data_IF_068227546971
#
_entry.id   IF_068227546971
#
_cell.length_a   1.000
_cell.length_b   1.000
_cell.length_c   1.000
_cell.angle_alpha   90.00
_cell.angle_beta   90.00
_cell.angle_gamma   90.00
#
_symmetry.space_group_name_H-M   'P 1'
#
loop_
_entity.id
_entity.type
_entity.pdbx_description
1 polymer ?
#
# COMPACT_ATOMS: atom_id res chain seq x y z
N UNK A 1 -50.20 -59.65 -50.60
CA UNK A 1 -49.31 -60.09 -49.29
C UNK A 1 -48.42 -60.63 -49.14
N UNK A 2 -47.20 -59.98 -49.52
CA UNK A 2 -46.22 -60.81 -49.38
C UNK A 2 -45.25 -61.12 -47.82
N UNK A 3 -45.15 -62.05 -47.21
CA UNK A 3 -44.48 -62.67 -45.84
C UNK A 3 -42.62 -62.15 -46.54
N UNK A 4 -41.82 -61.39 -45.37
CA UNK A 4 -40.72 -61.24 -45.66
C UNK A 4 -40.21 -61.41 -44.04
N UNK A 5 -38.93 -62.54 -43.96
CA UNK A 5 -38.65 -62.99 -43.32
C UNK A 5 -37.61 -61.91 -42.27
N UNK A 6 -37.24 -62.26 -40.93
CA UNK A 6 -36.51 -61.42 -40.01
C UNK A 6 -35.20 -62.09 -40.26
N UNK A 7 -34.36 -60.95 -40.46
CA UNK A 7 -32.83 -61.41 -40.60
C UNK A 7 -32.10 -60.62 -39.35
N UNK A 8 -31.61 -62.08 -38.43
CA UNK A 8 -31.12 -60.80 -37.12
C UNK A 8 -29.53 -60.52 -38.12
N UNK A 9 -29.37 -59.34 -37.26
CA UNK A 9 -28.34 -58.71 -36.82
C UNK A 9 -27.09 -58.49 -36.09
N UNK A 10 -26.43 -58.95 -36.07
CA UNK A 10 -25.38 -59.35 -35.11
C UNK A 10 -24.60 -58.18 -34.76
N UNK A 11 -24.16 -57.84 -33.80
CA UNK A 11 -23.97 -56.86 -33.30
C UNK A 11 -22.55 -56.79 -32.74
N UNK A 12 -21.11 -56.08 -33.76
CA UNK A 12 -19.85 -55.92 -33.44
C UNK A 12 -19.51 -55.11 -32.13
N UNK A 13 -18.69 -55.27 -31.37
CA UNK A 13 -18.70 -54.69 -30.44
C UNK A 13 -17.56 -53.67 -30.77
N UNK A 14 -17.44 -52.28 -30.36
CA UNK A 14 -17.26 -51.63 -31.10
C UNK A 14 -16.14 -51.64 -29.48
N UNK A 15 -14.93 -51.93 -29.99
CA UNK A 15 -13.71 -51.45 -28.49
C UNK A 15 -13.15 -50.57 -29.16
N UNK A 16 -13.67 -49.22 -28.56
CA UNK A 16 -12.97 -48.06 -28.57
C UNK A 16 -12.42 -48.21 -27.05
N UNK A 17 -11.23 -47.88 -26.97
CA UNK A 17 -10.06 -48.12 -26.13
C UNK A 17 -10.08 -46.21 -25.80
N UNK A 18 -10.81 -45.77 -24.16
CA UNK A 18 -10.34 -44.08 -24.20
C UNK A 18 -9.35 -43.68 -24.46
N UNK A 19 -8.96 -42.64 -25.15
CA UNK A 19 -7.56 -41.82 -25.59
C UNK A 19 -6.67 -41.75 -24.24
N UNK A 20 -5.34 -42.35 -24.93
CA UNK A 20 -4.77 -42.37 -23.80
C UNK A 20 -3.99 -41.04 -23.84
N UNK A 21 -4.12 -39.60 -23.02
CA UNK A 21 -3.45 -38.84 -22.65
C UNK A 21 -2.37 -38.84 -21.94
N UNK A 22 -1.33 -38.22 -22.64
CA UNK A 22 -0.04 -37.69 -21.59
C UNK A 22 -0.19 -36.92 -20.42
N UNK A 23 0.85 -36.80 -19.54
CA UNK A 23 0.75 -35.54 -18.64
C UNK A 23 0.66 -34.21 -19.28
N UNK A 24 1.38 -33.91 -20.62
CA UNK A 24 1.56 -32.87 -21.42
C UNK A 24 0.14 -32.63 -22.12
N UNK A 25 -0.38 -33.66 -22.24
CA UNK A 25 -2.09 -33.26 -22.95
C UNK A 25 -2.64 -32.93 -22.07
N UNK A 26 -2.78 -33.43 -20.61
CA UNK A 26 -3.76 -32.78 -19.68
C UNK A 26 -3.29 -31.78 -19.09
N UNK A 27 -1.81 -31.10 -19.05
CA UNK A 27 -2.00 -30.03 -18.63
C UNK A 27 -2.02 -28.43 -19.39
N UNK A 28 -2.05 -29.40 -21.07
CA UNK A 28 -2.66 -28.08 -22.30
C UNK A 28 -3.93 -28.02 -21.78
N UNK A 29 -4.81 -29.10 -21.70
CA UNK A 29 -6.26 -28.92 -21.02
C UNK A 29 -6.42 -28.24 -20.09
N UNK A 30 -5.46 -28.23 -19.11
CA UNK A 30 -5.89 -27.42 -17.92
C UNK A 30 -5.16 -25.69 -18.01
N UNK A 31 -4.37 -25.99 -18.90
CA UNK A 31 -4.03 -24.36 -18.66
C UNK A 31 -5.17 -23.77 -19.92
N UNK A 32 -5.74 -24.39 -20.66
CA UNK A 32 -6.93 -23.90 -21.72
C UNK A 32 -7.76 -23.94 -20.80
N UNK A 33 -8.53 -24.55 -19.98
CA UNK A 33 -9.57 -24.59 -18.70
C UNK A 33 -9.58 -23.55 -18.02
N UNK A 34 -8.10 -23.00 -17.29
CA UNK A 34 -7.70 -21.27 -17.00
C UNK A 34 -7.92 -20.08 -17.58
N UNK A 35 -7.55 -20.38 -19.33
CA UNK A 35 -7.75 -19.36 -19.88
C UNK A 35 -9.06 -19.08 -20.53
N UNK A 36 -10.29 -19.86 -19.48
CA UNK A 36 -11.59 -19.73 -19.71
C UNK A 36 -12.16 -19.73 -18.28
N UNK A 37 -11.36 -19.33 -17.07
CA UNK A 37 -11.69 -19.41 -16.24
C UNK A 37 -12.69 -20.44 -15.40
N UNK A 38 -12.32 -21.57 -15.57
CA UNK A 38 -13.08 -22.98 -15.72
C UNK A 38 -12.21 -23.29 -14.21
N UNK A 39 -12.22 -23.22 -13.15
CA UNK A 39 -11.17 -23.66 -12.23
C UNK A 39 -10.81 -25.11 -11.78
N UNK A 40 -12.33 -25.30 -11.56
CA UNK A 40 -12.69 -26.86 -11.41
C UNK A 40 -12.36 -28.04 -12.32
N UNK A 41 -12.00 -27.45 -13.08
CA UNK A 41 -12.08 -28.25 -14.23
C UNK A 41 -10.38 -28.15 -15.07
N UNK A 42 -9.72 -27.43 -15.04
CA UNK A 42 -8.34 -26.84 -15.04
C UNK A 42 -7.98 -27.85 -13.57
N UNK A 43 -8.31 -28.43 -12.60
CA UNK A 43 -8.05 -28.93 -11.40
C UNK A 43 -8.25 -30.56 -11.46
N UNK A 44 -9.92 -30.99 -12.17
CA UNK A 44 -9.54 -32.15 -12.61
C UNK A 44 -8.41 -32.56 -13.88
N UNK A 45 -7.61 -32.01 -15.03
CA UNK A 45 -6.96 -32.25 -15.61
C UNK A 45 -5.56 -31.75 -14.83
N UNK A 46 -5.56 -31.58 -13.99
CA UNK A 46 -4.24 -31.21 -13.14
C UNK A 46 -3.88 -32.46 -12.44
N UNK A 47 -5.33 -33.00 -11.80
CA UNK A 47 -5.16 -33.69 -10.82
C UNK A 47 -5.09 -34.95 -11.53
N UNK A 48 -5.69 -35.32 -12.89
CA UNK A 48 -5.62 -36.17 -13.71
C UNK A 48 -4.23 -36.32 -13.94
N UNK A 49 -3.19 -35.45 -14.21
CA UNK A 49 -1.83 -35.48 -14.51
C UNK A 49 -0.90 -36.24 -13.47
N UNK A 50 -1.68 -35.55 -12.04
CA UNK A 50 -0.87 -36.60 -10.79
C UNK A 50 -0.90 -37.60 -10.87
N UNK A 51 -2.09 -38.23 -11.40
CA UNK A 51 -2.07 -39.88 -11.02
C UNK A 51 -1.53 -40.31 -12.31
N UNK A 52 -1.05 -39.87 -13.20
CA UNK A 52 -0.09 -40.43 -14.10
C UNK A 52 1.33 -40.36 -13.49
N UNK A 53 1.48 -38.89 -13.17
CA UNK A 53 2.92 -39.23 -12.73
C UNK A 53 2.95 -37.98 -11.34
N UNK A 54 3.11 -39.06 -9.96
CA UNK A 54 2.29 -38.09 -9.37
C UNK A 54 3.69 -37.13 -8.97
N UNK A 55 5.25 -37.13 -9.22
CA UNK A 55 6.18 -36.41 -8.49
C UNK A 55 6.06 -35.28 -10.33
N UNK A 56 5.68 -35.53 -11.03
CA UNK A 56 6.18 -34.48 -11.86
C UNK A 56 5.49 -32.92 -11.72
N UNK A 57 6.86 -32.15 -11.57
CA UNK A 57 7.06 -31.05 -10.98
C UNK A 57 5.92 -29.85 -11.92
N UNK A 58 5.89 -29.70 -13.14
CA UNK A 58 4.88 -28.77 -13.68
C UNK A 58 3.98 -29.51 -13.09
N UNK A 59 3.36 -30.66 -13.11
CA UNK A 59 1.69 -30.84 -12.78
C UNK A 59 1.64 -30.87 -10.99
N UNK A 60 2.59 -30.85 -10.46
CA UNK A 60 2.31 -30.12 -8.93
C UNK A 60 2.33 -28.52 -8.83
N UNK A 61 2.68 -28.20 -9.71
CA UNK A 61 2.79 -26.64 -9.57
C UNK A 61 1.52 -26.28 -10.23
N UNK A 62 1.21 -26.58 -10.69
CA UNK A 62 -0.07 -26.45 -12.02
C UNK A 62 -1.50 -26.87 -10.46
N UNK A 63 -1.23 -27.19 -10.48
CA UNK A 63 -2.71 -28.34 -9.28
C UNK A 63 -2.38 -27.50 -7.96
N UNK A 64 -1.16 -26.78 -7.23
CA UNK A 64 -0.98 -25.85 -6.24
C UNK A 64 -1.64 -24.37 -6.60
N UNK A 65 -1.24 -24.23 -7.84
CA UNK A 65 -1.70 -22.80 -7.95
C UNK A 65 -3.17 -22.74 -8.77
N UNK A 66 -3.83 -23.45 -9.38
CA UNK A 66 -5.26 -24.33 -9.31
C UNK A 66 -6.04 -23.46 -8.23
N UNK A 67 -5.11 -24.63 -7.11
CA UNK A 67 -6.09 -24.75 -5.72
C UNK A 67 -5.98 -23.60 -4.74
N UNK A 68 -5.01 -22.81 -5.32
CA UNK A 68 -4.99 -20.89 -4.69
C UNK A 68 -5.82 -20.62 -5.19
N UNK A 69 -6.54 -20.61 -6.29
CA UNK A 69 -7.66 -20.13 -7.39
C UNK A 69 -8.88 -20.36 -6.27
N UNK A 70 -8.66 -21.58 -6.26
CA UNK A 70 -10.32 -22.69 -5.62
C UNK A 70 -10.11 -22.32 -4.10
N UNK A 71 -9.48 -21.62 -3.62
CA UNK A 71 -9.25 -21.37 -1.85
C UNK A 71 -8.71 -22.73 -1.09
N UNK A 72 -8.23 -23.66 -2.07
CA UNK A 72 -7.76 -25.23 -1.61
C UNK A 72 -6.62 -25.12 -0.75
N UNK A 73 -6.55 -23.81 0.34
CA UNK A 73 -4.97 -23.40 0.72
C UNK A 73 -4.07 -24.80 1.48
N UNK A 74 -5.06 -25.80 1.93
CA UNK A 74 -4.18 -26.85 2.26
C UNK A 74 -3.59 -27.83 1.47
N UNK A 75 -4.19 -28.02 0.26
CA UNK A 75 -3.43 -28.76 -0.35
C UNK A 75 -2.79 -28.53 -1.61
N UNK A 76 -3.25 -27.01 -1.59
CA UNK A 76 -2.13 -25.96 -2.71
C UNK A 76 -0.91 -26.16 -1.45
N UNK A 77 -0.82 -26.06 -0.44
CA UNK A 77 0.37 -26.23 0.51
C UNK A 77 1.09 -27.42 0.44
N UNK A 78 0.35 -28.60 0.72
CA UNK A 78 1.09 -29.90 0.13
C UNK A 78 1.73 -30.03 -0.93
N UNK A 79 0.86 -29.30 -2.25
CA UNK A 79 1.66 -29.69 -3.30
C UNK A 79 2.80 -28.51 -3.81
N UNK A 80 2.79 -28.01 -2.95
CA UNK A 80 3.96 -27.07 -3.07
C UNK A 80 5.00 -27.17 -2.07
N UNK A 81 4.78 -27.98 -0.96
CA UNK A 81 5.99 -28.69 0.01
C UNK A 81 6.79 -29.40 -0.83
N UNK A 82 5.61 -30.57 -1.53
CA UNK A 82 6.14 -31.75 -2.72
C UNK A 82 7.87 -30.76 -3.80
N UNK A 83 6.75 -29.31 -3.93
CA UNK A 83 7.36 -29.19 -5.33
C UNK A 83 8.92 -28.86 -4.32
N UNK A 84 8.82 -28.69 -3.29
CA UNK A 84 10.14 -28.01 -2.62
C UNK A 84 11.59 -29.59 -1.99
N UNK A 85 10.45 -30.46 -1.77
CA UNK A 85 10.96 -31.78 -1.54
C UNK A 85 12.46 -32.23 -3.10
N UNK A 86 11.24 -32.37 -4.18
CA UNK A 86 11.60 -32.83 -5.09
C UNK A 86 13.09 -31.44 -5.58
N UNK A 87 12.67 -29.93 -5.66
CA UNK A 87 13.47 -28.79 -6.11
C UNK A 87 14.07 -28.02 -4.91
N UNK A 88 14.70 -28.49 -3.95
CA UNK A 88 15.14 -27.05 -2.67
C UNK A 88 15.88 -26.22 -3.20
N UNK A 89 16.05 -26.07 -4.01
CA UNK A 89 17.46 -25.25 -4.86
C UNK A 89 17.03 -24.56 -6.21
N UNK A 90 15.96 -24.59 -6.50
CA UNK A 90 15.22 -23.86 -8.41
C UNK A 90 13.96 -23.52 -7.83
N UNK A 91 13.36 -22.80 -8.65
CA UNK A 91 11.93 -22.36 -8.88
C UNK A 91 11.71 -21.38 -7.65
N UNK A 92 11.40 -20.02 -7.57
CA UNK A 92 11.07 -19.39 -6.55
C UNK A 92 9.47 -18.88 -6.47
N UNK A 93 8.67 -19.66 -7.55
CA UNK A 93 7.44 -19.06 -7.26
C UNK A 93 7.02 -20.18 -6.52
N UNK A 94 6.96 -21.03 -5.75
CA UNK A 94 6.47 -22.24 -4.91
C UNK A 94 6.77 -21.60 -3.48
N UNK A 95 7.91 -20.79 -3.06
CA UNK A 95 8.35 -20.07 -2.16
C UNK A 95 7.42 -19.19 -1.78
N UNK A 96 7.06 -18.23 -2.77
CA UNK A 96 5.86 -17.15 -2.97
C UNK A 96 4.77 -17.86 -2.00
N UNK A 97 4.20 -18.60 -2.59
CA UNK A 97 2.58 -19.64 -2.60
C UNK A 97 2.84 -20.31 -0.84
N UNK A 98 3.60 -20.19 -0.98
CA UNK A 98 4.67 -21.29 0.60
C UNK A 98 3.98 -20.15 1.47
N UNK A 99 4.68 -18.65 1.28
CA UNK A 99 4.59 -17.76 2.01
C UNK A 99 3.20 -16.87 2.25
N UNK A 100 2.39 -17.07 1.46
CA UNK A 100 1.72 -16.06 1.42
C UNK A 100 0.74 -17.30 2.10
N UNK A 101 0.77 -18.75 2.39
CA UNK A 101 -0.40 -19.53 2.79
C UNK A 101 0.22 -19.60 4.18
N UNK A 102 1.66 -18.80 4.77
CA UNK A 102 2.04 -19.42 6.35
C UNK A 102 2.05 -17.75 7.04
N UNK A 103 2.41 -18.11 8.59
CA UNK A 103 1.86 -16.96 8.65
C UNK A 103 3.50 -16.69 9.90
N UNK A 104 3.50 -15.77 10.30
CA UNK A 104 5.07 -15.03 11.41
C UNK A 104 6.24 -15.18 10.17
N UNK A 105 6.92 -16.16 11.33
CA UNK A 105 8.33 -16.51 11.33
C UNK A 105 8.45 -17.85 10.05
N UNK A 106 7.45 -18.26 9.73
CA UNK A 106 7.35 -18.95 8.94
C UNK A 106 7.13 -18.29 7.26
N UNK A 107 6.12 -17.58 7.21
CA UNK A 107 6.05 -17.20 5.93
C UNK A 107 7.47 -15.81 5.61
N UNK A 108 8.42 -15.97 6.74
CA UNK A 108 9.36 -14.75 6.37
C UNK A 108 10.72 -15.69 6.03
N UNK A 109 10.52 -16.76 6.56
CA UNK A 109 11.43 -17.72 6.13
C UNK A 109 11.21 -18.31 4.41
N UNK A 110 10.16 -18.36 4.31
CA UNK A 110 9.53 -18.73 2.88
C UNK A 110 9.52 -17.82 1.56
N UNK A 111 9.27 -16.72 2.06
CA UNK A 111 9.49 -15.52 1.21
C UNK A 111 10.90 -15.02 0.86
N UNK A 112 11.65 -15.68 1.93
CA UNK A 112 13.45 -14.72 2.17
C UNK A 112 14.01 -16.15 1.09
N UNK A 113 13.30 -17.57 1.42
CA UNK A 113 14.27 -18.37 0.38
C UNK A 113 14.08 -18.33 -0.94
N UNK A 114 12.30 -18.01 -1.54
CA UNK A 114 12.60 -17.07 -2.69
C UNK A 114 12.97 -15.76 -3.08
N UNK A 115 13.04 -15.30 -2.33
CA UNK A 115 13.77 -13.77 -2.73
C UNK A 115 14.77 -14.11 -2.99
N UNK A 116 16.15 -14.70 -2.57
CA UNK A 116 17.27 -15.25 -2.53
C UNK A 116 17.58 -15.92 -4.40
N UNK A 117 16.41 -16.77 -4.25
CA UNK A 117 16.10 -17.52 -5.69
C UNK A 117 16.37 -16.56 -6.78
N UNK A 118 15.25 -15.55 -6.69
CA UNK A 118 15.06 -14.15 -7.46
C UNK A 118 15.73 -13.60 -7.74
N UNK A 119 16.83 -13.33 -6.41
CA UNK A 119 18.31 -12.64 -6.29
C UNK A 119 19.51 -13.29 -7.40
N UNK A 120 19.24 -14.42 -7.30
CA UNK A 120 20.36 -15.19 -8.08
C UNK A 120 19.75 -15.18 -9.51
N UNK A 121 18.82 -15.75 -9.79
CA UNK A 121 18.37 -15.19 -11.36
C UNK A 121 18.56 -14.25 -11.54
N UNK A 122 18.17 -12.74 -11.09
CA UNK A 122 18.16 -11.85 -11.36
C UNK A 122 19.92 -10.96 -12.31
N UNK A 123 20.84 -11.56 -11.31
CA UNK A 123 22.31 -11.19 -11.49
C UNK A 123 22.74 -11.78 -12.62
N UNK A 124 21.93 -13.38 -13.06
CA UNK A 124 21.92 -13.84 -14.50
C UNK A 124 21.92 -13.08 -15.16
N UNK A 125 20.76 -12.17 -15.41
CA UNK A 125 19.65 -11.53 -16.57
C UNK A 125 20.73 -10.17 -17.06
N UNK A 126 20.60 -9.46 -18.18
CA UNK A 126 21.00 -8.86 -18.53
C UNK A 126 20.33 -7.81 -17.97
N UNK A 127 20.74 -6.52 -17.07
CA UNK A 127 20.16 -5.34 -17.06
C UNK A 127 19.44 -4.74 -18.54
N UNK A 128 17.91 -4.81 -18.08
CA UNK A 128 17.25 -4.25 -18.88
C UNK A 128 16.23 -3.25 -18.44
N UNK A 129 16.13 -2.01 -18.26
CA UNK A 129 15.40 -0.94 -17.58
C UNK A 129 14.04 -0.24 -18.78
N UNK A 130 14.00 -0.86 -19.60
CA UNK A 130 12.55 -0.59 -20.50
C UNK A 130 11.52 -1.22 -19.85
N UNK A 131 10.15 -0.32 -20.09
CA UNK A 131 9.12 -0.65 -19.08
C UNK A 131 8.85 -2.01 -19.42
N UNK A 132 8.40 -3.39 -18.78
CA UNK A 132 8.33 -4.17 -18.88
C UNK A 132 8.73 -5.27 -19.68
N UNK A 133 10.21 -4.63 -19.22
CA UNK A 133 11.13 -5.92 -19.34
C UNK A 133 11.21 -7.02 -18.10
N UNK A 134 10.99 -8.43 -18.54
CA UNK A 134 11.16 -9.80 -17.49
C UNK A 134 12.18 -9.01 -16.52
N UNK A 135 13.17 -7.73 -16.68
CA UNK A 135 14.49 -7.96 -15.45
C UNK A 135 13.72 -6.78 -14.15
N UNK A 136 13.09 -5.98 -15.12
CA UNK A 136 11.96 -5.10 -14.10
C UNK A 136 11.06 -5.74 -13.69
N UNK A 137 10.17 -7.10 -14.20
CA UNK A 137 9.09 -7.42 -13.94
C UNK A 137 9.87 -8.80 -12.47
N UNK A 138 10.73 -9.34 -12.53
CA UNK A 138 11.50 -9.79 -11.67
C UNK A 138 11.91 -9.15 -10.35
N UNK A 139 12.86 -7.93 -10.69
CA UNK A 139 13.20 -6.89 -9.84
C UNK A 139 11.41 -6.46 -8.70
N UNK A 140 10.68 -6.39 -9.38
CA UNK A 140 8.90 -6.07 -8.80
C UNK A 140 8.74 -7.02 -7.73
N UNK A 141 9.17 -8.21 -8.70
CA UNK A 141 8.28 -9.55 -7.49
C UNK A 141 9.27 -9.60 -6.20
N UNK A 142 10.70 -9.25 -6.22
CA UNK A 142 11.34 -9.34 -5.36
C UNK A 142 11.65 -7.97 -4.23
N UNK A 143 11.11 -7.10 -5.34
CA UNK A 143 10.51 -5.80 -4.12
C UNK A 143 9.27 -6.38 -3.25
N UNK A 144 8.23 -6.65 -4.20
CA UNK A 144 7.24 -6.48 -2.98
C UNK A 144 7.06 -7.91 -2.16
N UNK A 145 7.95 -8.78 -2.47
CA UNK A 145 8.18 -10.33 -1.41
C UNK A 145 8.94 -9.59 -0.18
N UNK A 146 10.03 -8.57 -0.23
CA UNK A 146 10.47 -7.67 0.55
C UNK A 146 9.93 -6.79 1.58
N UNK A 147 8.82 -6.11 0.53
CA UNK A 147 7.47 -5.47 1.38
C UNK A 147 6.67 -6.36 2.18
N UNK A 148 6.41 -7.33 1.21
CA UNK A 148 5.48 -8.54 2.46
C UNK A 148 6.12 -9.26 4.11
N UNK A 149 7.81 -9.17 3.73
CA UNK A 149 8.60 -9.38 5.00
C UNK A 149 8.30 -8.10 6.05
N UNK A 150 8.13 -7.64 5.47
CA UNK A 150 8.25 -6.15 6.29
C UNK A 150 6.57 -5.85 6.86
N UNK A 151 5.74 -6.41 5.94
CA UNK A 151 4.37 -6.17 6.62
C UNK A 151 4.53 -7.33 7.57
N UNK A 152 4.65 -8.31 7.60
CA UNK A 152 4.80 -8.95 8.53
C UNK A 152 5.22 -8.78 9.90
N UNK A 153 6.56 -7.96 10.09
CA UNK A 153 7.08 -7.73 10.81
C UNK A 153 6.30 -6.52 11.65
N UNK A 154 5.67 -5.01 10.61
CA UNK A 154 5.03 -4.28 11.33
C UNK A 154 3.68 -5.07 12.04
N UNK A 155 3.42 -6.08 11.50
CA UNK A 155 2.03 -7.09 12.07
C UNK A 155 2.08 -7.44 12.97
N UNK A 156 2.31 -9.38 12.23
CA UNK A 156 1.87 -10.48 12.96
C UNK A 156 3.59 -10.82 14.16
N UNK A 157 4.65 -10.24 13.51
CA UNK A 157 6.05 -10.22 14.27
C UNK A 157 6.65 -8.72 15.07
N UNK A 158 5.38 -8.05 14.96
CA UNK A 158 6.07 -6.84 15.90
C UNK A 158 6.77 -6.80 17.47
N UNK A 159 6.43 -7.77 17.95
CA UNK A 159 7.08 -8.19 19.40
C UNK A 159 8.34 -9.16 19.01
N UNK A 160 8.90 -9.09 18.07
CA UNK A 160 10.10 -9.73 17.57
C UNK A 160 11.69 -8.85 17.79
N UNK A 161 12.48 -8.84 19.08
CA UNK A 161 13.34 -7.81 19.27
C UNK A 161 14.03 -7.40 17.95
N UNK A 162 14.17 -8.35 17.07
CA UNK A 162 15.03 -7.33 15.81
C UNK A 162 14.06 -7.39 14.92
N UNK A 163 12.45 -6.64 14.96
CA UNK A 163 11.41 -6.22 13.64
C UNK A 163 11.94 -5.25 13.20
N UNK A 164 12.06 -4.32 13.90
CA UNK A 164 12.59 -3.22 13.50
C UNK A 164 14.10 -2.76 12.71
N UNK A 165 15.16 -3.97 12.99
CA UNK A 165 16.32 -3.70 12.10
C UNK A 165 15.94 -4.77 10.96
N UNK A 166 14.96 -5.87 11.10
CA UNK A 166 14.61 -6.40 9.94
C UNK A 166 13.92 -5.28 8.87
N UNK A 167 12.80 -5.04 9.13
CA UNK A 167 12.36 -3.92 8.47
C UNK A 167 13.16 -3.06 7.55
N UNK A 168 14.12 -2.35 8.40
CA UNK A 168 14.98 -1.52 7.77
C UNK A 168 15.78 -2.04 6.94
N UNK A 169 16.78 -3.59 7.11
CA UNK A 169 17.15 -4.36 5.99
C UNK A 169 16.36 -4.48 4.88
N UNK A 170 15.43 -5.01 5.35
CA UNK A 170 14.65 -5.32 3.77
C UNK A 170 14.23 -4.00 3.18
N UNK A 171 13.76 -3.15 3.75
CA UNK A 171 13.64 -1.93 2.82
C UNK A 171 14.44 -1.39 2.18
N UNK A 172 16.18 -1.41 2.81
CA UNK A 172 17.48 -1.25 2.20
C UNK A 172 17.55 -1.90 1.03
N UNK A 173 17.22 -2.91 1.28
CA UNK A 173 17.21 -4.00 -0.04
C UNK A 173 16.48 -3.70 -1.21
N UNK A 174 15.20 -3.31 -0.94
CA UNK A 174 13.93 -2.97 -1.96
C UNK A 174 14.56 -1.97 -2.68
N UNK A 175 15.54 -1.15 -1.82
CA UNK A 175 15.87 0.26 -2.75
C UNK A 175 17.01 0.64 -3.24
N UNK A 176 17.94 -0.66 -3.03
CA UNK A 176 19.19 -1.40 -3.81
C UNK A 176 18.39 -1.96 -5.07
N UNK A 177 17.23 -2.70 -5.30
CA UNK A 177 16.61 -3.54 -6.31
C UNK A 177 16.14 -2.50 -7.66
N UNK A 178 15.37 -1.42 -6.72
CA UNK A 178 14.54 -0.43 -7.07
C UNK A 178 14.97 0.73 -6.58
N UNK A 179 15.62 1.70 -7.32
CA UNK A 179 16.18 3.37 -6.93
C UNK A 179 14.70 3.65 -6.61
N UNK A 180 14.48 4.71 -6.15
CA UNK A 180 13.05 5.77 -6.17
C UNK A 180 13.63 6.88 -7.27
N UNK A 181 13.37 6.38 -8.55
CA UNK A 181 13.30 7.37 -9.61
C UNK A 181 12.71 8.59 -9.83
N UNK A 182 12.46 9.80 -10.66
CA UNK A 182 11.35 10.39 -10.71
C UNK A 182 10.16 10.11 -10.99
N UNK A 183 10.47 8.99 -11.81
CA UNK A 183 9.13 8.25 -12.89
C UNK A 183 8.40 7.83 -11.59
N UNK A 184 8.65 7.07 -10.72
CA UNK A 184 8.33 6.33 -9.65
C UNK A 184 7.57 7.53 -8.44
N UNK A 185 8.01 8.55 -8.73
CA UNK A 185 7.53 9.77 -7.65
C UNK A 185 6.17 10.16 -8.37
N UNK A 186 6.35 10.15 -9.52
CA UNK A 186 5.64 10.93 -10.39
C UNK A 186 4.00 9.76 -10.22
N UNK A 187 4.71 8.35 -10.55
CA UNK A 187 3.64 7.36 -10.34
C UNK A 187 2.81 7.09 -9.08
N UNK A 188 3.46 7.60 -8.01
CA UNK A 188 2.86 7.64 -6.86
C UNK A 188 2.36 9.08 -6.58
N UNK A 189 1.98 10.12 -6.51
CA UNK A 189 1.66 10.99 -6.86
C UNK A 189 0.41 11.16 -7.77
N UNK A 190 0.29 10.32 -8.64
CA UNK A 190 -0.86 10.10 -9.29
C UNK A 190 -1.82 9.14 -9.12
N UNK A 191 -1.35 8.67 -8.18
CA UNK A 191 -1.86 7.42 -7.23
C UNK A 191 -2.65 7.68 -6.33
N UNK A 192 -1.56 8.93 -5.73
CA UNK A 192 -2.32 9.77 -4.53
C UNK A 192 -3.58 10.82 -5.08
N UNK A 193 -3.42 11.51 -6.29
CA UNK A 193 -4.39 12.20 -6.28
C UNK A 193 -5.68 11.79 -7.01
N UNK A 194 -5.71 10.36 -7.83
CA UNK A 194 -6.47 9.28 -8.25
C UNK A 194 -7.42 9.50 -7.19
N UNK A 195 -7.15 9.08 -5.68
CA UNK A 195 -7.88 8.80 -4.53
C UNK A 195 -8.30 9.60 -3.82
N UNK A 196 -7.61 10.66 -3.63
CA UNK A 196 -8.25 12.25 -3.70
C UNK A 196 -9.26 12.55 -3.98
N UNK A 197 -9.37 11.97 -5.46
CA UNK A 197 -10.69 12.29 -6.41
C UNK A 197 -11.53 11.50 -6.03
N UNK A 198 -11.29 10.82 -5.41
CA UNK A 198 -12.99 9.86 -5.22
C UNK A 198 -13.66 10.47 -4.05
N UNK A 199 -13.18 11.39 -3.40
CA UNK A 199 -14.06 11.63 -2.00
C UNK A 199 -13.72 13.14 -1.93
N UNK A 200 -12.64 13.60 -2.57
CA UNK A 200 -12.41 15.27 -2.04
C UNK A 200 -13.27 16.07 -2.55
N UNK A 201 -14.12 17.09 -1.96
CA UNK A 201 -15.45 17.79 -2.04
C UNK A 201 -16.57 16.60 -1.95
N UNK A 202 -16.38 15.42 -1.39
CA UNK A 202 -18.12 15.05 -0.79
C UNK A 202 -18.11 15.70 0.73
N UNK A 203 -19.15 15.73 1.57
CA UNK A 203 -19.55 15.79 2.32
C UNK A 203 -19.38 14.59 3.49
N UNK A 204 -18.24 14.89 4.52
CA UNK A 204 -17.86 13.69 5.50
C UNK A 204 -18.62 13.50 6.15
N UNK A 205 -19.70 13.89 6.35
CA UNK A 205 -20.96 13.97 7.74
C UNK A 205 -22.21 12.65 7.01
N UNK A 206 -21.83 12.15 5.84
CA UNK A 206 -23.10 11.23 4.88
C UNK A 206 -22.35 9.71 5.48
N UNK A 207 -22.77 9.26 6.56
CA UNK A 207 -22.94 8.20 6.79
C UNK A 207 -22.14 6.70 5.55
N UNK A 208 -22.82 6.96 4.61
CA UNK A 208 -22.38 6.05 3.38
C UNK A 208 -21.91 6.72 2.00
N UNK A 209 -21.00 8.03 2.59
CA UNK A 209 -20.43 8.61 1.67
C UNK A 209 -18.87 7.89 1.84
N UNK A 210 -18.10 8.60 0.16
CA UNK A 210 -16.58 8.12 -0.61
C UNK A 210 -15.73 8.36 0.82
N UNK A 211 -16.03 9.59 1.97
CA UNK A 211 -15.12 9.88 2.49
C UNK A 211 -14.36 9.28 3.86
N UNK A 212 -13.18 8.75 3.13
CA UNK A 212 -12.20 8.05 4.88
C UNK A 212 -12.05 8.45 6.03
N UNK A 213 -12.07 7.78 6.87
CA UNK A 213 -11.91 8.36 8.30
C UNK A 213 -11.12 9.18 8.51
N UNK A 214 -11.57 9.97 9.77
CA UNK A 214 -10.32 10.97 10.31
C UNK A 214 -8.95 10.46 10.05
N UNK A 215 -8.66 9.30 10.61
CA UNK A 215 -6.79 8.79 10.92
C UNK A 215 -6.64 8.77 9.68
N UNK A 216 -7.77 7.73 8.71
CA UNK A 216 -7.29 7.50 7.18
C UNK A 216 -6.69 9.25 6.80
N UNK A 217 -6.91 9.92 7.09
CA UNK A 217 -7.22 11.17 6.00
C UNK A 217 -5.46 11.92 6.53
N UNK A 218 -5.74 11.87 7.71
CA UNK A 218 -4.68 12.39 8.75
C UNK A 218 -2.90 11.36 8.00
N UNK A 219 -3.24 10.12 8.04
CA UNK A 219 -2.28 9.12 7.21
C UNK A 219 -2.14 10.01 5.78
N UNK A 220 -3.09 10.30 4.92
CA UNK A 220 -2.84 10.31 3.84
C UNK A 220 -2.11 11.75 3.82
N UNK A 221 -2.02 12.94 4.74
CA UNK A 221 -1.26 14.31 4.64
C UNK A 221 -0.08 13.70 4.77
N UNK A 222 0.18 12.53 5.64
CA UNK A 222 1.52 12.82 5.82
C UNK A 222 2.58 11.91 4.17
N UNK A 223 1.99 11.02 3.56
CA UNK A 223 2.14 10.80 2.11
C UNK A 223 2.31 12.24 1.34
N UNK A 224 0.95 12.91 1.21
CA UNK A 224 0.97 14.05 0.58
C UNK A 224 2.57 15.17 0.77
N UNK A 225 2.78 15.06 2.26
CA UNK A 225 3.91 15.97 2.13
C UNK A 225 5.37 15.44 2.07
N UNK A 226 5.54 14.00 2.21
CA UNK A 226 6.74 13.62 1.53
C UNK A 226 6.42 13.17 0.25
N UNK A 227 5.54 13.68 -0.92
CA UNK A 227 5.41 13.80 -1.88
C UNK A 227 5.42 14.78 -2.62
N UNK A 228 5.36 15.82 -2.39
CA UNK A 228 5.56 16.98 -2.17
C UNK A 228 4.48 17.46 -2.70
N UNK A 229 3.24 17.25 -2.58
CA UNK A 229 1.72 17.71 -2.85
C UNK A 229 1.18 18.89 -1.69
N UNK A 230 1.75 19.75 -1.49
CA UNK A 230 1.01 20.28 -0.77
C UNK A 230 -0.33 21.16 -0.33
N UNK A 231 -0.31 21.57 -1.32
CA UNK A 231 -1.79 22.05 -2.27
C UNK A 231 -3.34 21.37 -1.39
N UNK A 232 -3.18 19.69 -1.87
CA UNK A 232 -3.24 18.60 -1.47
C UNK A 232 -3.50 18.43 -0.06
N UNK A 233 -2.63 18.85 0.35
CA UNK A 233 -2.18 18.41 1.80
C UNK A 233 -3.04 19.29 2.68
N UNK A 234 -2.76 20.68 2.18
CA UNK A 234 -3.44 22.18 2.85
C UNK A 234 -4.74 21.84 2.88
N UNK A 235 -5.91 21.38 1.65
CA UNK A 235 -6.85 20.67 1.28
C UNK A 235 -7.41 19.90 2.22
N UNK A 236 -6.83 18.41 2.69
CA UNK A 236 -7.14 17.75 3.76
C UNK A 236 -7.50 18.60 5.18
N UNK A 237 -5.87 18.84 5.38
CA UNK A 237 -5.40 19.46 6.97
C UNK A 237 -6.76 20.81 7.16
N UNK A 238 -7.11 21.26 6.03
CA UNK A 238 -7.94 22.47 6.71
C UNK A 238 -9.59 21.45 6.80
N UNK A 239 -9.69 20.66 6.46
CA UNK A 239 -10.87 19.71 6.35
C UNK A 239 -10.64 19.13 8.04
N UNK A 240 -9.48 18.60 8.16
CA UNK A 240 -9.11 17.38 9.48
C UNK A 240 -9.71 19.00 10.48
N UNK A 241 -8.90 20.18 10.27
CA UNK A 241 -9.03 21.02 11.50
C UNK A 241 -10.55 21.45 11.28
N UNK A 242 -11.22 21.41 10.55
CA UNK A 242 -12.79 22.08 10.57
C UNK A 242 -13.59 21.10 11.71
N UNK A 243 -13.30 19.36 11.31
CA UNK A 243 -13.84 18.43 11.42
C UNK A 243 -13.45 18.32 13.09
N UNK A 244 -12.46 18.60 13.68
CA UNK A 244 -11.35 18.65 14.79
C UNK A 244 -10.29 18.91 15.38
N UNK A 245 -9.78 20.03 15.76
CA UNK A 245 -8.81 20.66 16.03
C UNK A 245 -8.28 20.62 17.66
N UNK A 246 -9.02 19.30 17.86
CA UNK A 246 -8.71 18.85 19.07
C UNK A 246 -8.07 17.69 18.80
N UNK A 247 -6.91 17.59 18.05
CA UNK A 247 -6.05 16.48 17.73
C UNK A 247 -4.42 16.88 17.62
N UNK A 248 -3.86 16.78 18.53
CA UNK A 248 -2.18 17.49 18.38
C UNK A 248 -1.65 16.94 16.98
N UNK A 249 -1.80 15.79 16.74
CA UNK A 249 -0.93 15.65 15.21
C UNK A 249 -1.60 16.40 14.08
N UNK A 250 -2.71 16.65 13.67
CA UNK A 250 -3.33 17.61 12.96
C UNK A 250 -2.86 18.55 12.94
N UNK A 251 -2.58 19.37 14.05
CA UNK A 251 -1.86 20.68 14.62
C UNK A 251 -0.65 20.77 14.32
N UNK A 252 0.13 19.58 14.62
CA UNK A 252 1.65 19.19 14.08
C UNK A 252 2.21 19.64 12.57
N UNK A 253 1.06 18.74 11.78
CA UNK A 253 1.19 18.60 10.32
C UNK A 253 0.93 19.80 9.86
N UNK A 254 -0.57 20.57 10.19
CA UNK A 254 -1.01 21.80 9.38
C UNK A 254 0.63 22.93 10.11
N UNK A 255 1.18 22.76 10.94
CA UNK A 255 2.42 23.60 11.42
C UNK A 255 3.61 23.34 10.56
N UNK A 256 3.74 22.00 10.24
CA UNK A 256 5.13 21.64 9.26
C UNK A 256 4.66 21.74 7.80
N UNK A 257 3.55 21.47 7.68
CA UNK A 257 3.04 21.91 6.15
C UNK A 257 3.18 23.64 5.67
N UNK A 258 2.88 24.12 6.52
CA UNK A 258 3.30 25.79 6.67
C UNK A 258 5.09 26.05 6.87
N UNK A 259 5.46 25.54 7.45
CA UNK A 259 7.03 25.14 7.65
C UNK A 259 7.48 25.03 6.12
N UNK A 260 7.36 23.70 5.63
CA UNK A 260 7.56 23.72 4.16
C UNK A 260 7.33 24.74 3.24
N UNK A 261 5.89 24.91 2.85
CA UNK A 261 5.49 26.20 2.46
C UNK A 261 6.23 27.54 2.77
N UNK A 262 6.79 27.98 3.66
CA UNK A 262 8.00 28.86 3.78
C UNK A 262 9.10 28.66 2.97
N UNK A 263 9.57 27.78 3.09
CA UNK A 263 11.09 27.33 3.06
C UNK A 263 10.94 26.96 1.55
N UNK A 264 9.57 26.67 0.30
CA UNK A 264 9.60 26.77 -1.00
C UNK A 264 9.20 28.23 -1.49
N UNK A 265 9.35 29.01 -0.90
CA UNK A 265 8.83 30.26 -1.32
C UNK A 265 9.92 30.62 -2.15
N UNK A 266 9.26 30.98 -3.29
CA UNK A 266 10.18 31.56 -4.60
C UNK A 266 10.61 33.15 -4.05
N UNK A 267 12.31 33.06 -4.56
CA UNK A 267 12.60 34.24 -3.94
C UNK A 267 13.10 35.21 -5.23
N UNK A 268 12.58 34.80 -6.69
CA UNK A 268 12.02 35.45 -7.57
C UNK A 268 10.81 36.18 -7.48
N UNK A 269 9.88 35.97 -6.62
CA UNK A 269 8.61 37.12 -6.18
C UNK A 269 9.48 38.09 -5.82
N UNK A 270 8.13 39.05 -5.98
CA UNK A 270 8.13 40.88 -5.51
C UNK A 270 7.95 40.89 -3.82
N UNK A 271 7.51 40.05 -3.85
CA UNK A 271 6.51 39.18 -1.95
C UNK A 271 7.37 38.36 -1.23
N UNK A 272 8.27 37.56 -1.56
CA UNK A 272 8.98 36.43 -1.25
C UNK A 272 9.28 36.51 0.75
N UNK A 273 9.65 37.73 1.11
CA UNK A 273 9.89 37.82 2.31
C UNK A 273 8.13 37.95 3.17
N UNK A 274 7.63 38.65 2.55
CA UNK A 274 5.90 38.70 3.02
C UNK A 274 5.35 37.10 3.23
N UNK A 275 5.61 36.50 2.15
CA UNK A 275 4.81 35.38 1.65
C UNK A 275 5.35 34.42 3.20
N UNK A 276 6.84 34.31 2.92
CA UNK A 276 7.41 33.39 3.94
C UNK A 276 7.46 33.67 5.63
N UNK A 277 7.45 35.04 5.63
CA UNK A 277 6.82 35.39 7.11
C UNK A 277 5.09 34.94 7.53
N UNK A 278 4.49 35.20 6.63
CA UNK A 278 3.19 34.61 6.40
C UNK A 278 2.89 33.45 7.40
N UNK A 279 3.65 32.60 6.13
CA UNK A 279 3.79 30.99 6.20
C UNK A 279 4.29 30.79 7.84
N UNK A 280 5.34 31.22 7.63
CA UNK A 280 6.04 31.32 9.29
C UNK A 280 5.45 31.22 10.41
N UNK A 281 4.83 32.47 10.47
CA UNK A 281 3.13 32.91 11.65
C UNK A 281 2.47 31.93 11.69
N UNK A 282 1.84 31.65 10.68
CA UNK A 282 1.08 30.19 10.94
C UNK A 282 1.57 28.97 11.25
N UNK A 283 2.93 28.85 11.16
CA UNK A 283 3.49 27.35 11.89
C UNK A 283 3.75 27.89 13.02
N UNK A 284 4.02 28.48 13.57
CA UNK A 284 4.52 29.29 14.59
C UNK A 284 3.27 28.69 15.28
N UNK A 285 1.87 29.52 15.08
CA UNK A 285 1.06 29.49 15.95
C UNK A 285 0.11 28.55 16.41
N UNK A 286 0.20 27.34 14.94
CA UNK A 286 -0.49 25.62 14.68
C UNK A 286 0.80 24.71 15.41
N UNK A 287 1.99 25.39 15.73
CA UNK A 287 2.86 24.83 16.64
C UNK A 287 2.81 24.71 18.18
N UNK A 288 2.30 25.96 18.75
CA UNK A 288 2.12 26.59 19.94
C UNK A 288 0.70 25.91 20.12
N UNK A 289 0.38 25.73 19.42
CA UNK A 289 -1.47 25.04 19.94
C UNK A 289 -1.48 23.92 19.87
N UNK A 290 -0.39 22.90 19.05
CA UNK A 290 0.00 21.68 19.12
C UNK A 290 0.48 21.20 20.50
N UNK A 291 1.33 22.21 20.95
CA UNK A 291 2.28 22.29 22.26
C UNK A 291 1.16 21.95 23.57
N UNK A 292 0.19 23.27 22.91
CA UNK A 292 -0.72 23.17 24.64
C UNK A 292 -1.58 21.98 24.60
N UNK A 293 -1.90 21.50 23.54
CA UNK A 293 -3.17 20.71 22.99
C UNK A 293 -2.18 19.25 23.61
N UNK A 294 -1.59 18.95 23.59
CA UNK A 294 -0.20 17.46 23.46
C UNK A 294 -0.53 17.39 25.28
N UNK A 295 0.21 19.10 26.27
CA UNK A 295 -0.36 18.91 27.78
C UNK A 295 -1.64 18.37 27.95
N UNK A 296 -2.71 19.20 27.52
CA UNK A 296 -3.91 19.05 27.65
C UNK A 296 -4.66 17.47 27.54
N UNK A 297 -4.11 16.64 26.50
CA UNK A 297 -4.71 15.54 26.49
C UNK A 297 -3.81 14.41 26.85
N UNK A 298 -2.49 15.22 27.51
CA UNK A 298 -1.81 14.20 28.31
C UNK A 298 -1.15 12.98 27.24
N UNK A 299 -1.02 13.32 25.91
CA UNK A 299 -0.15 12.56 24.83
C UNK A 299 0.96 12.17 25.38
N UNK A 300 1.43 11.11 24.72
CA UNK A 300 2.84 10.32 24.86
C UNK A 300 3.71 10.26 24.02
N UNK A 301 3.69 11.19 22.59
CA UNK A 301 4.54 10.81 21.61
C UNK A 301 5.26 12.18 22.10
N UNK A 302 5.92 11.67 22.42
CA UNK A 302 7.61 12.40 23.06
C UNK A 302 8.04 12.83 21.78
N UNK A 303 8.35 12.43 20.71
CA UNK A 303 9.41 12.39 19.29
C UNK A 303 8.30 13.69 18.79
N UNK A 304 7.08 13.56 18.48
CA UNK A 304 6.64 14.69 17.87
C UNK A 304 6.55 15.80 18.54
N UNK A 305 6.55 15.89 20.30
CA UNK A 305 6.70 17.31 20.58
C UNK A 305 7.77 17.66 20.88
N UNK A 306 9.47 16.66 21.04
CA UNK A 306 10.56 17.38 20.70
C UNK A 306 10.74 18.17 19.16
N UNK A 307 10.05 17.40 18.15
CA UNK A 307 10.22 17.95 16.44
C UNK A 307 9.41 19.53 16.64
N UNK A 308 7.87 19.55 17.68
CA UNK A 308 7.58 20.69 17.16
C UNK A 308 8.48 21.74 18.15
N UNK A 309 9.21 21.55 18.70
CA UNK A 309 9.97 22.51 19.87
C UNK A 309 10.72 23.33 19.01
N UNK A 310 12.17 22.00 18.59
CA UNK A 310 12.76 22.03 17.49
C UNK A 310 12.17 23.29 16.05
N UNK A 311 11.31 22.69 15.69
CA UNK A 311 10.93 23.81 14.93
C UNK A 311 10.67 25.41 15.51
N UNK A 312 9.79 25.45 16.44
CA UNK A 312 9.40 26.61 17.07
C UNK A 312 11.18 27.50 17.58
N UNK A 313 11.76 26.58 18.25
CA UNK A 313 12.85 27.22 17.67
C UNK A 313 13.45 27.86 16.61
N UNK A 314 13.37 27.17 15.53
CA UNK A 314 13.79 27.54 14.39
C UNK A 314 12.92 29.16 13.66
N UNK A 315 11.73 29.07 14.09
CA UNK A 315 10.90 30.18 13.39
C UNK A 315 10.88 31.29 14.38
N UNK A 316 11.17 30.79 15.43
CA UNK A 316 11.50 31.74 16.26
C UNK A 316 12.93 32.91 16.44
N UNK A 317 13.76 32.03 15.95
CA UNK A 317 14.92 32.43 15.28
C UNK A 317 15.16 33.34 14.02
N UNK A 318 14.04 33.06 13.35
CA UNK A 318 13.88 34.02 12.21
C UNK A 318 12.71 35.43 12.32
N UNK A 319 11.32 34.99 12.92
CA UNK A 319 10.21 35.84 13.12
C UNK A 319 10.52 36.99 14.37
N UNK A 320 11.82 36.56 15.15
CA UNK A 320 11.84 36.81 16.74
C UNK A 320 10.69 36.10 17.95
N UNK A 321 10.62 36.76 19.11
CA UNK A 321 9.19 35.95 20.30
C UNK A 321 8.41 36.73 19.78
N UNK A 322 7.30 35.54 20.00
CA UNK A 322 5.82 36.48 19.85
C UNK A 322 5.68 37.44 20.50
N UNK A 323 4.95 38.01 19.95
CA UNK A 323 4.40 38.86 20.44
C UNK A 323 3.11 39.13 20.91
N UNK A 324 3.12 39.06 22.03
CA UNK A 324 2.01 38.30 23.12
C UNK A 324 0.90 39.66 22.70
N UNK A 325 -0.21 40.02 22.22
CA UNK A 325 -1.13 40.22 21.51
C UNK A 325 -2.03 40.31 23.08
N UNK A 326 -1.99 41.26 23.56
CA UNK A 326 -3.36 41.14 24.63
C UNK A 326 -4.22 40.96 24.48
N UNK A 327 -5.24 39.62 24.71
CA UNK A 327 -6.41 40.01 24.59
C UNK A 327 -7.31 41.31 24.76
N UNK A 328 -7.53 41.86 24.19
CA UNK A 328 -8.76 42.56 24.26
C UNK A 328 -10.32 42.56 25.10
N UNK A 329 -9.66 41.86 26.60
CA UNK A 329 -11.20 41.50 27.06
C UNK A 329 -11.92 42.80 26.77
N UNK A 330 -13.13 42.27 26.64
CA UNK A 330 -14.38 43.19 25.76
C UNK A 330 -14.57 44.13 26.55
N UNK A 331 -14.04 45.53 25.57
CA UNK A 331 -14.39 46.56 26.15
C UNK A 331 -15.95 46.78 25.50
N UNK A 332 -17.04 46.99 26.51
CA UNK A 332 -18.18 47.26 26.04
C UNK A 332 -18.30 48.42 25.47
N UNK A 333 -18.86 48.64 24.17
CA UNK A 333 -19.13 50.01 23.15
C UNK A 333 -20.16 50.59 23.86
N UNK A 334 -20.16 51.30 24.75
CA UNK A 334 -20.93 52.55 24.93
C UNK A 334 -21.23 53.03 24.02
N UNK A 335 -22.58 52.74 23.40
CA UNK A 335 -23.22 53.42 22.34
C UNK A 335 -23.96 54.83 23.11
N UNK A 336 -23.02 56.13 22.81
CA UNK A 336 -23.66 57.50 23.11
C UNK A 336 -24.72 57.64 22.62
N UNK A 337 -25.97 57.76 23.27
CA UNK A 337 -27.39 58.01 22.18
C UNK A 337 -27.19 60.01 22.52
N UNK A 338 -26.83 59.72 20.92
CA UNK A 338 -27.05 61.16 20.36
C UNK A 338 -28.55 61.66 20.90
N UNK A 339 -28.75 62.38 21.79
CA UNK A 339 -29.78 63.07 22.37
C UNK A 339 -30.50 63.57 20.88
N UNK A 340 -31.48 64.00 20.15
CA UNK A 340 -32.45 64.70 19.40
C UNK A 340 -32.45 66.20 20.52
N UNK A 341 -31.34 66.94 19.70
CA UNK A 341 -31.83 68.67 19.98
C UNK A 341 -32.89 68.98 19.08
N UNK A 342 -34.18 68.50 19.34
CA UNK A 342 -35.25 69.79 18.95
C UNK A 342 -35.44 70.85 19.36
N UNK A 343 -34.90 72.16 18.66
CA UNK A 343 -35.13 73.28 18.99
C UNK A 343 -35.73 74.14 18.26
N UNK A 344 -37.21 74.60 18.03
CA UNK A 344 -38.02 76.25 17.28
C UNK A 344 -37.43 76.95 16.28
#
# INVERSE_FOLDING_TARGET
MGKFQRSKVTAKPAGGGAPTYTVGDLLVQANQALDRFEFELAHQFAMRALQLEPQNLIALEAAGSIEVELELFNEAKQHFLECVKIQPNSGYSKFMYLGQMSEQLEAISYFQQGVNLMMAERVTMPMDLTKGSDYLALSNKISSALCSMIDIYLTDCCFEPNAESQCEAYLAQAVQIEPVTPERMDEAKAALAQGLALWLGTDPTEEDGPTPDYETRLALVKLLLETAMYDEAFTVLNGLIEENDQVPDTLYLFGWANYIAAEEVDDSSPNADEERREQLENAREALNACVKLWHVTESTDEPLLQHTQELLETITQVLGPAVEQEEIEGGEIEYEDDEDEEMN
#
